data_IF_264323599626
#
_entry.id   IF_264323599626
#
_cell.length_a   1.000
_cell.length_b   1.000
_cell.length_c   1.000
_cell.angle_alpha   90.00
_cell.angle_beta   90.00
_cell.angle_gamma   90.00
#
_symmetry.space_group_name_H-M   'P 1'
#
loop_
_entity.id
_entity.type
_entity.pdbx_description
1 polymer ?
#
# COMPACT_ATOMS: atom_id res chain seq x y z
N UNK A 1 2.85 19.40 25.51
CA UNK A 1 0.93 19.02 24.69
C UNK A 1 0.88 18.64 23.97
N UNK A 2 0.06 17.67 23.84
CA UNK A 2 -0.60 17.11 22.03
C UNK A 2 -1.12 18.35 21.36
N UNK A 3 -0.23 18.44 20.04
CA UNK A 3 -1.35 19.26 19.00
C UNK A 3 -1.88 18.12 17.90
N UNK A 4 -2.80 18.32 17.63
CA UNK A 4 -3.55 17.31 16.48
C UNK A 4 -3.42 18.20 15.19
N UNK A 5 -2.82 19.37 14.95
CA UNK A 5 -3.14 19.58 14.51
C UNK A 5 -1.67 19.81 13.24
N UNK A 6 -1.48 19.18 11.77
CA UNK A 6 -0.45 18.98 11.15
C UNK A 6 -0.18 20.20 10.14
N UNK A 7 0.19 21.47 10.34
CA UNK A 7 -0.15 22.32 9.17
C UNK A 7 0.58 22.03 7.58
N UNK A 8 0.20 21.54 6.51
CA UNK A 8 0.70 21.61 5.55
C UNK A 8 2.11 22.05 4.85
N UNK A 9 2.31 23.20 5.72
CA UNK A 9 3.63 24.06 5.14
C UNK A 9 4.52 23.52 6.14
N UNK A 10 4.29 22.50 7.21
CA UNK A 10 5.02 21.71 7.71
C UNK A 10 5.76 20.72 7.37
N UNK A 11 5.29 20.12 6.08
CA UNK A 11 5.26 18.86 5.51
C UNK A 11 6.76 18.77 4.87
N UNK A 12 7.76 18.34 4.66
CA UNK A 12 8.94 18.26 3.79
C UNK A 12 8.57 17.97 2.43
N UNK A 13 8.95 19.07 1.61
CA UNK A 13 9.23 18.00 0.41
C UNK A 13 9.99 17.31 0.06
N UNK A 14 10.00 16.04 -0.01
CA UNK A 14 10.83 15.26 -0.88
C UNK A 14 10.40 14.63 -2.53
N UNK A 15 11.60 14.56 -3.39
CA UNK A 15 11.11 14.09 -4.19
C UNK A 15 10.00 13.25 -4.94
N UNK A 16 10.04 12.02 -3.65
CA UNK A 16 9.15 10.82 -3.45
C UNK A 16 8.36 11.10 -2.66
N UNK A 17 7.45 11.95 -3.05
CA UNK A 17 6.20 12.91 -2.31
C UNK A 17 5.53 11.81 -1.29
N UNK A 18 5.56 11.08 -0.39
CA UNK A 18 4.75 10.26 0.97
C UNK A 18 5.11 11.08 2.20
N UNK A 19 4.14 11.89 2.20
CA UNK A 19 4.33 12.63 3.78
C UNK A 19 3.16 11.68 4.30
N UNK A 20 4.12 10.95 5.69
CA UNK A 20 3.41 10.55 6.54
C UNK A 20 2.95 11.66 7.59
N UNK A 21 1.84 11.29 7.42
CA UNK A 21 0.35 12.69 8.12
C UNK A 21 0.01 12.03 9.89
N UNK A 22 -0.16 10.62 9.94
CA UNK A 22 -0.91 10.20 11.29
C UNK A 22 0.26 9.80 11.76
N UNK A 23 2.01 9.20 11.44
CA UNK A 23 2.86 9.14 12.45
C UNK A 23 3.14 10.43 12.75
N UNK A 24 3.34 11.65 12.05
CA UNK A 24 3.69 12.93 12.63
C UNK A 24 2.92 13.62 13.71
N UNK A 25 1.50 12.89 14.00
CA UNK A 25 0.86 13.84 15.05
C UNK A 25 0.65 12.83 16.01
N UNK A 26 1.63 11.67 15.62
CA UNK A 26 1.56 10.42 16.88
C UNK A 26 0.26 9.57 17.15
N UNK A 27 -0.08 9.63 15.45
CA UNK A 27 -1.55 8.04 15.51
C UNK A 27 -0.55 6.70 15.46
N UNK A 28 -1.21 5.44 16.07
CA UNK A 28 0.00 4.49 15.90
C UNK A 28 -1.11 3.29 15.08
N UNK A 29 -2.85 3.64 15.35
CA UNK A 29 -3.47 2.29 14.63
C UNK A 29 -3.75 2.51 13.64
N UNK A 30 -3.76 3.58 12.69
CA UNK A 30 -3.54 4.02 11.32
C UNK A 30 -2.60 4.57 10.25
N UNK A 31 -2.36 4.05 9.51
CA UNK A 31 -1.54 5.22 8.61
C UNK A 31 -2.07 6.13 8.01
N UNK A 32 -1.20 7.22 7.53
CA UNK A 32 -1.89 8.34 6.73
C UNK A 32 -0.99 9.05 5.94
N UNK A 33 -0.83 8.56 4.97
CA UNK A 33 -0.01 9.14 3.86
C UNK A 33 -0.74 10.45 2.66
N UNK A 34 -0.01 11.61 2.58
CA UNK A 34 0.13 11.96 1.57
C UNK A 34 0.60 11.93 0.15
N UNK A 35 0.79 11.16 -0.71
CA UNK A 35 1.61 11.14 -1.74
C UNK A 35 1.26 11.56 -3.13
N UNK A 36 2.12 11.67 -3.63
CA UNK A 36 2.41 12.70 -5.46
C UNK A 36 3.12 11.57 -6.27
N UNK A 37 2.46 11.13 -7.11
CA UNK A 37 3.25 10.13 -8.08
C UNK A 37 3.27 11.26 -9.36
N UNK A 38 4.64 10.80 -9.71
CA UNK A 38 5.33 11.89 -11.23
C UNK A 38 4.46 11.26 -12.22
N UNK A 39 4.69 12.38 -13.51
CA UNK A 39 4.23 11.11 -14.75
C UNK A 39 4.64 10.13 -15.01
N UNK A 40 4.44 9.11 -16.15
CA UNK A 40 4.88 8.16 -16.29
C UNK A 40 5.63 7.44 -15.24
N UNK A 41 5.05 7.30 -13.92
CA UNK A 41 5.77 6.44 -12.78
C UNK A 41 4.61 5.36 -12.24
N UNK A 42 4.99 4.17 -11.50
CA UNK A 42 4.24 2.88 -10.94
C UNK A 42 4.31 3.57 -9.32
N UNK A 43 3.12 3.95 -8.95
CA UNK A 43 3.14 4.05 -7.37
C UNK A 43 3.85 2.86 -6.48
N UNK A 44 4.38 1.97 -7.04
CA UNK A 44 4.73 0.93 -6.19
C UNK A 44 4.77 -0.66 -6.55
N UNK A 45 5.25 -1.79 -6.73
CA UNK A 45 5.47 -2.80 -7.16
C UNK A 45 3.46 -3.65 -6.50
N UNK A 46 3.37 -4.22 -7.28
CA UNK A 46 1.43 -4.76 -7.56
C UNK A 46 1.70 -5.56 -6.16
N UNK A 47 1.57 -5.34 -5.11
CA UNK A 47 0.95 -5.98 -3.93
C UNK A 47 -0.60 -5.93 -3.72
N UNK A 48 -0.47 -6.75 -2.25
CA UNK A 48 -1.74 -6.98 -1.57
C UNK A 48 -1.38 -7.50 0.12
N UNK A 49 -1.73 -6.95 0.84
CA UNK A 49 -1.67 -7.37 2.68
C UNK A 49 -2.18 -8.66 2.98
N UNK A 50 -2.28 -9.40 3.75
CA UNK A 50 -2.45 -10.45 4.62
C UNK A 50 -3.72 -10.02 6.05
N UNK A 51 -3.11 -8.46 6.47
CA UNK A 51 -3.92 -8.21 8.07
C UNK A 51 -4.83 -6.93 7.31
N UNK A 52 -2.93 -6.03 6.95
CA UNK A 52 -3.41 -4.54 6.95
C UNK A 52 -4.78 -4.66 5.56
N UNK A 53 -5.63 -3.42 5.85
CA UNK A 53 -6.15 -3.27 4.84
C UNK A 53 -6.05 -1.43 4.38
N UNK A 54 -5.96 -1.47 3.18
CA UNK A 54 -5.81 -0.26 2.48
C UNK A 54 -6.61 0.43 2.12
N UNK A 55 -6.65 1.85 2.03
CA UNK A 55 -7.44 2.95 0.67
C UNK A 55 -6.93 3.76 0.81
N UNK A 56 -7.48 4.60 -0.55
CA UNK A 56 -6.78 5.78 -1.22
C UNK A 56 -8.17 6.70 -1.65
N UNK A 57 -7.71 7.90 -1.66
CA UNK A 57 -8.37 8.63 -2.28
C UNK A 57 -7.60 9.99 -3.29
N UNK A 58 -8.22 10.39 -4.20
CA UNK A 58 -7.33 11.01 -5.19
C UNK A 58 -7.72 12.25 -4.98
N UNK A 59 -6.98 13.13 -4.91
CA UNK A 59 -6.71 14.54 -4.14
C UNK A 59 -7.07 15.68 -6.27
N UNK A 60 -6.12 15.18 -6.91
CA UNK A 60 -5.84 15.85 -8.47
C UNK A 60 -5.27 14.62 -9.25
N UNK A 61 -5.47 14.98 -10.52
CA UNK A 61 -4.48 14.04 -11.87
C UNK A 61 -5.56 12.72 -11.92
N UNK A 62 -5.24 12.54 -12.72
CA UNK A 62 -5.47 11.13 -12.83
C UNK A 62 -4.59 10.25 -13.01
N UNK A 63 -5.20 8.81 -13.40
CA UNK A 63 -4.00 7.24 -13.09
C UNK A 63 -4.98 6.60 -13.62
N UNK A 64 -4.11 5.02 -13.71
CA UNK A 64 -4.78 4.00 -13.91
C UNK A 64 -4.94 3.12 -12.72
N UNK A 65 -5.52 2.56 -11.90
CA UNK A 65 -5.83 1.44 -10.54
C UNK A 65 -5.33 0.06 -11.70
N UNK A 66 -4.04 -0.37 -11.53
CA UNK A 66 -4.08 -1.18 -11.97
C UNK A 66 -4.17 -2.49 -10.83
N UNK A 67 -5.04 -3.77 -11.05
CA UNK A 67 -5.39 -4.49 -10.51
C UNK A 67 -5.02 -5.78 -10.78
N UNK A 68 -4.36 -6.91 -10.02
CA UNK A 68 -3.30 -8.55 -10.15
C UNK A 68 -4.54 -8.68 -9.64
N UNK A 69 -5.02 -10.26 -10.15
CA UNK A 69 -5.40 -11.31 -9.18
C UNK A 69 -4.68 -12.56 -9.81
N UNK A 70 -4.02 -12.19 -8.48
CA UNK A 70 -2.48 -13.67 -8.22
C UNK A 70 -3.03 -14.82 -8.58
N UNK A 71 -4.45 -15.45 -8.74
CA UNK A 71 -4.83 -16.86 -8.66
C UNK A 71 -4.82 -17.33 -10.42
N UNK A 72 -5.80 -16.24 -11.07
CA UNK A 72 -5.67 -16.47 -12.37
C UNK A 72 -4.02 -15.68 -12.94
N UNK A 73 -3.90 -15.11 -12.25
CA UNK A 73 -2.04 -14.18 -13.01
C UNK A 73 -2.67 -12.87 -13.97
N UNK A 74 -4.00 -12.60 -14.05
CA UNK A 74 -4.42 -11.59 -15.07
C UNK A 74 -4.59 -10.32 -14.13
N UNK A 75 -3.78 -9.18 -15.26
CA UNK A 75 -4.16 -7.97 -14.74
C UNK A 75 -5.31 -6.95 -15.99
N UNK A 76 -5.54 -5.62 -14.90
CA UNK A 76 -6.59 -4.79 -15.63
C UNK A 76 -6.78 -3.84 -15.10
N UNK A 77 -6.70 -2.76 -15.78
CA UNK A 77 -6.65 -1.44 -15.34
C UNK A 77 -8.24 -0.72 -15.55
N UNK A 78 -8.21 0.36 -14.66
CA UNK A 78 -9.65 1.02 -14.48
C UNK A 78 -9.19 2.71 -14.22
N UNK A 79 -9.48 3.21 -15.02
CA UNK A 79 -9.29 4.88 -14.91
C UNK A 79 -9.79 5.35 -14.25
N UNK A 80 -9.24 5.96 -13.17
CA UNK A 80 -9.41 6.83 -11.89
C UNK A 80 -8.60 8.56 -11.84
N UNK A 81 -9.35 9.44 -10.71
CA UNK A 81 -9.87 10.38 -10.88
C UNK A 81 -10.16 11.33 -9.77
N UNK A 82 -10.04 12.81 -9.55
CA UNK A 82 -10.59 13.21 -8.72
C UNK A 82 -11.81 12.81 -8.00
N UNK A 83 -11.38 12.56 -6.79
CA UNK A 83 -12.74 12.52 -5.63
C UNK A 83 -13.24 10.69 -5.77
N UNK A 84 -12.57 10.16 -6.61
CA UNK A 84 -12.54 8.37 -6.21
C UNK A 84 -12.05 7.90 -5.37
N UNK A 85 -12.64 7.23 -4.07
CA UNK A 85 -11.72 6.50 -3.54
C UNK A 85 -11.76 4.86 -3.33
N UNK A 86 -10.78 4.31 -3.12
CA UNK A 86 -10.61 3.00 -3.70
C UNK A 86 -9.98 1.97 -2.78
N UNK A 87 -10.73 1.38 -2.10
CA UNK A 87 -10.52 0.38 -0.70
C UNK A 87 -10.04 -0.96 -1.32
N UNK A 88 -8.95 -0.99 -0.45
CA UNK A 88 -8.59 -2.43 -0.94
C UNK A 88 -8.19 -3.66 0.21
N UNK A 89 -8.96 -4.83 0.73
CA UNK A 89 -8.99 -5.30 1.79
C UNK A 89 -7.93 -6.33 1.77
N UNK A 90 -8.13 -6.75 2.96
CA UNK A 90 -6.76 -7.96 3.12
C UNK A 90 -7.19 -9.06 3.09
N UNK A 91 -6.37 -10.20 3.46
CA UNK A 91 -6.38 -11.77 2.75
C UNK A 91 -6.89 -12.09 1.30
N UNK A 92 -7.21 -13.11 1.70
CA UNK A 92 -7.88 -13.54 0.53
C UNK A 92 -8.33 -12.72 -0.06
N UNK A 93 -9.72 -11.97 -0.32
CA UNK A 93 -10.46 -10.94 -1.37
C UNK A 93 -9.12 -9.99 -1.66
N UNK A 94 -8.36 -9.77 -0.82
CA UNK A 94 -7.07 -8.62 -1.31
C UNK A 94 -6.27 -9.59 -2.46
N UNK A 95 -5.87 -11.18 -2.10
CA UNK A 95 -4.96 -11.43 -3.07
C UNK A 95 -5.75 -11.44 -4.38
N UNK A 96 -6.73 -11.21 -4.66
CA UNK A 96 -7.57 -11.03 -6.25
C UNK A 96 -7.55 -9.70 -6.36
N UNK A 97 -7.07 -9.13 -5.84
CA UNK A 97 -7.23 -7.61 -6.04
C UNK A 97 -5.73 -6.78 -5.74
N UNK A 98 -4.51 -7.50 -5.87
CA UNK A 98 -3.52 -6.89 -5.59
C UNK A 98 -3.20 -5.78 -6.71
N UNK A 99 -2.80 -4.55 -6.03
CA UNK A 99 -2.62 -3.01 -6.87
C UNK A 99 -1.42 -2.58 -6.72
N UNK A 100 -1.57 -1.57 -7.66
CA UNK A 100 -0.87 0.07 -7.88
C UNK A 100 -1.48 1.08 -8.97
N UNK A 101 -1.03 2.26 -8.75
CA UNK A 101 -1.26 2.66 -9.46
C UNK A 101 -0.49 3.27 -10.36
N UNK A 102 -0.78 3.41 -11.76
CA UNK A 102 0.53 4.42 -13.08
C UNK A 102 -0.36 5.54 -13.88
N UNK A 103 0.76 6.68 -13.66
CA UNK A 103 0.19 8.18 -13.82
C UNK A 103 0.79 7.92 -15.73
N UNK A 104 -0.20 8.76 -16.56
CA UNK A 104 0.07 8.51 -17.99
C UNK A 104 0.84 10.08 -17.98
N UNK A 105 0.55 11.15 -18.58
CA UNK A 105 1.12 12.83 -18.74
C UNK A 105 0.73 13.54 -17.65
N UNK A 106 0.41 13.04 -16.70
CA UNK A 106 0.30 14.39 -15.25
C UNK A 106 0.54 13.52 -13.94
N UNK A 107 0.61 14.25 -13.47
CA UNK A 107 1.32 14.03 -11.97
C UNK A 107 -0.22 13.75 -10.85
N UNK A 108 -0.13 12.94 -9.82
CA UNK A 108 -1.37 12.52 -9.17
C UNK A 108 -1.36 12.60 -8.04
N UNK A 109 -2.11 13.33 -7.37
CA UNK A 109 -2.11 13.57 -5.71
C UNK A 109 -2.88 12.61 -5.44
N UNK A 110 -2.64 11.92 -4.01
CA UNK A 110 -3.57 11.50 -3.31
C UNK A 110 -3.28 10.99 -1.76
N UNK A 111 -4.36 10.68 -0.81
CA UNK A 111 -4.26 10.35 0.26
C UNK A 111 -4.20 8.19 0.48
N UNK A 112 -2.95 8.05 0.59
CA UNK A 112 -3.20 6.73 1.20
C UNK A 112 -3.03 6.35 2.17
N UNK A 113 -4.19 5.45 2.68
CA UNK A 113 -4.54 5.20 4.65
C UNK A 113 -4.43 3.74 4.66
N UNK A 114 -4.65 3.11 5.89
CA UNK A 114 -4.75 1.78 5.99
C UNK A 114 -4.72 1.58 7.69
N UNK A 115 -4.73 0.16 8.19
CA UNK A 115 -4.61 -0.07 9.33
C UNK A 115 -3.32 -0.50 9.31
N UNK A 116 -2.99 -0.48 10.91
CA UNK A 116 -1.74 -0.64 11.29
C UNK A 116 -1.56 -1.96 12.21
N UNK A 117 -1.79 -3.05 11.95
CA UNK A 117 -1.91 -4.07 12.69
C UNK A 117 -0.20 -4.69 13.25
N UNK A 118 -0.42 -5.07 14.20
CA UNK A 118 0.98 -5.16 14.86
C UNK A 118 2.01 -6.01 13.99
N UNK A 119 1.47 -6.94 13.79
CA UNK A 119 2.10 -7.85 12.26
C UNK A 119 1.33 -7.65 10.69
N UNK A 120 2.08 -7.94 10.10
CA UNK A 120 1.38 -8.14 8.27
C UNK A 120 2.57 -8.52 7.20
N UNK A 121 2.12 -8.92 6.18
CA UNK A 121 2.46 -9.99 5.29
C UNK A 121 2.02 -9.10 4.30
N UNK A 122 2.78 -8.17 3.63
CA UNK A 122 2.82 -7.73 1.94
C UNK A 122 2.86 -8.62 0.68
N UNK A 123 2.66 -9.28 0.36
CA UNK A 123 2.78 -10.32 -0.81
C UNK A 123 2.64 -9.40 -2.18
N UNK A 124 3.83 -9.96 -3.12
CA UNK A 124 4.31 -9.12 -4.30
C UNK A 124 4.19 -10.42 -5.18
N UNK A 125 2.92 -10.59 -5.99
CA UNK A 125 2.70 -11.89 -6.41
C UNK A 125 3.36 -12.22 -8.25
N UNK A 126 3.90 -10.92 -8.70
CA UNK A 126 4.68 -11.05 -9.87
C UNK A 126 5.95 -11.18 -9.69
N UNK A 127 6.95 -10.89 -8.27
CA UNK A 127 7.90 -11.27 -8.25
C UNK A 127 7.90 -12.65 -7.46
N UNK A 128 7.22 -13.25 -6.77
CA UNK A 128 7.03 -14.47 -6.13
C UNK A 128 7.93 -14.11 -4.97
N UNK A 129 7.40 -12.54 -4.06
CA UNK A 129 7.90 -12.66 -2.84
C UNK A 129 6.54 -12.34 -2.00
N UNK A 130 7.29 -12.06 -0.69
CA UNK A 130 6.90 -11.75 0.23
C UNK A 130 7.39 -10.25 1.42
N UNK A 131 6.91 -9.60 1.62
CA UNK A 131 7.59 -8.73 2.99
C UNK A 131 6.96 -8.85 4.20
N UNK A 132 7.44 -9.14 4.73
CA UNK A 132 6.67 -9.10 6.75
C UNK A 132 7.38 -8.23 7.45
N UNK A 133 6.34 -7.97 8.22
CA UNK A 133 6.72 -6.94 9.43
C UNK A 133 6.21 -7.12 10.72
N UNK A 134 6.56 -7.05 11.81
CA UNK A 134 6.16 -7.54 13.34
C UNK A 134 6.40 -5.94 14.06
N UNK A 135 5.81 -4.90 13.76
CA UNK A 135 5.69 -3.50 14.36
C UNK A 135 5.92 -3.49 16.17
N UNK A 136 5.64 -4.58 16.38
CA UNK A 136 5.83 -4.80 18.12
C UNK A 136 7.11 -4.17 18.20
N UNK A 137 8.20 -5.26 17.77
CA UNK A 137 9.66 -5.47 17.84
C UNK A 137 10.86 -4.84 16.63
N UNK A 138 9.77 -4.01 15.59
CA UNK A 138 10.51 -3.51 14.80
C UNK A 138 11.00 -5.05 13.19
N UNK A 139 11.08 -5.71 13.76
CA UNK A 139 11.61 -7.09 12.82
C UNK A 139 10.93 -6.84 11.30
N UNK A 140 11.26 -7.23 10.64
CA UNK A 140 11.11 -7.48 8.99
C UNK A 140 12.17 -8.22 8.39
N UNK A 141 11.30 -8.63 7.40
CA UNK A 141 11.80 -9.76 6.13
C UNK A 141 11.52 -9.45 5.10
N UNK A 142 12.15 -9.97 4.34
CA UNK A 142 12.22 -10.89 2.50
C UNK A 142 11.90 -11.73 2.36
N UNK A 143 11.18 -12.72 1.71
CA UNK A 143 11.02 -14.12 1.60
C UNK A 143 10.59 -14.38 0.27
N UNK A 144 10.90 -15.60 -0.37
CA UNK A 144 10.26 -16.67 -1.41
C UNK A 144 8.63 -16.90 -1.51
N UNK A 145 7.17 -16.47 -1.85
CA UNK A 145 6.42 -16.69 -1.78
C UNK A 145 6.09 -18.34 -1.56
N UNK A 146 6.81 -19.41 -2.31
CA UNK A 146 7.39 -20.67 -1.58
C UNK A 146 7.20 -21.55 -0.13
N UNK A 147 8.31 -20.56 0.26
CA UNK A 147 8.76 -20.20 1.69
C UNK A 147 7.29 -20.76 2.60
N UNK A 148 6.11 -19.76 2.66
CA UNK A 148 5.40 -19.63 3.15
C UNK A 148 4.65 -20.82 2.70
N UNK A 149 4.25 -21.63 1.67
CA UNK A 149 3.41 -22.62 1.29
C UNK A 149 4.10 -24.08 1.76
N UNK A 150 4.76 -23.77 2.35
CA UNK A 150 5.70 -25.22 3.59
C UNK A 150 4.36 -25.47 4.67
N UNK A 151 4.08 -26.59 4.57
CA UNK A 151 3.08 -27.85 5.28
C UNK A 151 4.02 -27.43 6.67
N UNK A 152 3.84 -27.05 7.89
CA UNK A 152 4.91 -27.94 9.34
C UNK A 152 5.31 -29.28 8.86
N UNK A 153 6.28 -29.63 8.95
CA UNK A 153 6.77 -31.45 9.10
C UNK A 153 5.92 -31.82 9.88
N UNK A 154 5.28 -32.76 9.08
CA UNK A 154 4.67 -33.87 9.94
C UNK A 154 4.93 -34.02 11.33
N UNK A 155 4.54 -34.30 12.52
CA UNK A 155 4.62 -34.35 13.86
C UNK A 155 5.11 -36.09 13.53
N UNK A 156 6.89 -36.40 13.64
CA UNK A 156 7.01 -37.74 14.21
C UNK A 156 6.49 -38.27 15.06
#
# INVERSE_FOLDING_TARGET
MYDPVLKASSIPSKERTSAALASTVGLQSVGVHLCTLAPHTQSSTIHWHEIDEEWFYVLSGNAKLVLYDSDSKTETEREIGPGDFIGCKAGTEGKATAHAFRTTDEEMKYLCGGTKAPMDIAHYPQDNKFFWINRTNGDMKWGDSETLSSKPPASA
#
